data_IF_936470174263
#
_entry.id   IF_936470174263
#
_cell.length_a   1.000
_cell.length_b   1.000
_cell.length_c   1.000
_cell.angle_alpha   90.00
_cell.angle_beta   90.00
_cell.angle_gamma   90.00
#
_symmetry.space_group_name_H-M   'P 1'
#
loop_
_entity.id
_entity.type
_entity.pdbx_description
1 polymer ?
#
# COMPACT_ATOMS: atom_id res chain seq x y z
N UNK A 1 19.07 4.67 -5.19
CA UNK A 1 18.25 4.02 -5.59
C UNK A 1 18.21 2.55 -5.32
N UNK A 2 17.37 1.75 -4.91
CA UNK A 2 17.04 0.42 -4.78
C UNK A 2 16.06 -0.27 -4.94
N UNK A 3 16.07 -1.20 -5.18
CA UNK A 3 14.57 -2.59 -5.52
C UNK A 3 14.09 -2.82 -4.27
N UNK A 4 13.23 -2.80 -3.76
CA UNK A 4 12.57 -2.97 -2.54
C UNK A 4 11.93 -4.39 -2.56
N UNK A 5 11.90 -4.86 -3.99
CA UNK A 5 11.60 -6.10 -4.07
C UNK A 5 12.63 -7.31 -3.97
N UNK A 6 13.49 -6.90 -3.38
CA UNK A 6 14.82 -7.74 -3.22
C UNK A 6 15.29 -7.74 -1.58
N UNK A 7 16.16 -8.62 -0.93
CA UNK A 7 16.75 -8.44 -0.02
C UNK A 7 17.59 -7.63 -0.17
N UNK A 8 18.56 -7.63 -1.02
CA UNK A 8 19.63 -6.18 -0.90
C UNK A 8 19.22 -5.03 -1.32
N UNK A 9 18.10 -5.15 -1.78
CA UNK A 9 17.62 -3.36 -1.92
C UNK A 9 17.22 -3.05 -0.68
N UNK A 10 16.39 -4.28 -0.13
CA UNK A 10 16.13 -3.73 1.38
C UNK A 10 16.87 -3.11 2.23
N UNK A 11 18.18 -4.06 2.40
CA UNK A 11 19.06 -4.24 3.64
C UNK A 11 20.01 -2.78 2.88
N UNK A 12 20.29 -2.64 1.67
CA UNK A 12 21.12 -1.63 1.23
C UNK A 12 20.08 -0.05 2.06
N UNK A 13 18.96 0.11 1.81
CA UNK A 13 17.89 1.14 1.76
C UNK A 13 18.15 1.48 3.68
N UNK A 14 18.01 -0.17 3.90
CA UNK A 14 17.71 0.31 5.99
C UNK A 14 19.00 0.40 6.27
N UNK A 15 20.12 -0.02 5.82
CA UNK A 15 21.69 0.45 5.64
C UNK A 15 21.49 2.14 5.73
N UNK A 16 21.60 2.28 4.57
CA UNK A 16 21.56 3.96 4.19
C UNK A 16 20.91 5.09 5.25
N UNK A 17 19.64 4.57 5.98
CA UNK A 17 18.73 5.22 6.02
C UNK A 17 19.29 5.12 7.70
N UNK A 18 19.78 3.95 8.39
CA UNK A 18 20.42 4.60 9.81
C UNK A 18 21.82 5.42 9.72
N UNK A 19 22.14 5.23 8.75
CA UNK A 19 23.31 6.19 8.43
C UNK A 19 23.98 7.24 8.10
N UNK A 20 22.36 7.98 7.35
CA UNK A 20 21.94 8.92 7.01
C UNK A 20 21.42 9.51 8.06
N UNK A 21 20.38 9.26 8.71
CA UNK A 21 19.55 9.55 10.08
C UNK A 21 20.36 9.45 11.31
N UNK A 22 20.87 8.74 11.46
CA UNK A 22 21.89 8.01 12.84
C UNK A 22 20.56 7.58 13.52
N UNK A 23 19.31 6.87 12.80
CA UNK A 23 18.00 6.45 13.63
C UNK A 23 16.72 6.26 12.56
N UNK A 24 15.95 5.84 13.58
CA UNK A 24 14.48 6.31 13.29
C UNK A 24 13.60 5.88 13.40
N UNK A 25 12.37 6.94 13.38
CA UNK A 25 11.48 7.81 14.23
C UNK A 25 10.30 7.05 13.38
N UNK A 26 10.02 7.25 12.27
CA UNK A 26 8.67 6.85 11.31
C UNK A 26 9.20 6.20 10.15
N UNK A 27 8.37 5.32 9.73
CA UNK A 27 8.46 4.46 8.39
C UNK A 27 7.31 4.07 8.00
N UNK A 28 7.06 5.02 6.73
CA UNK A 28 5.83 5.14 5.89
C UNK A 28 5.78 3.72 4.61
N UNK A 29 5.32 2.83 4.12
CA UNK A 29 5.42 1.74 3.27
C UNK A 29 4.49 1.89 2.48
N UNK A 30 5.16 3.30 1.79
CA UNK A 30 3.99 3.73 0.51
C UNK A 30 4.33 2.58 -0.78
N UNK A 31 5.47 1.52 -0.76
CA UNK A 31 5.85 0.79 -2.36
C UNK A 31 4.97 -0.04 -2.47
N UNK A 32 4.58 -0.10 -3.64
CA UNK A 32 3.55 -1.27 -4.62
C UNK A 32 2.99 -0.90 -5.41
N UNK A 33 2.15 -1.29 -6.46
CA UNK A 33 1.52 -1.68 -7.52
C UNK A 33 1.57 -2.99 -8.32
N UNK A 34 0.18 -2.91 -9.12
CA UNK A 34 0.16 -3.89 -10.18
C UNK A 34 0.97 -3.93 -11.12
N UNK A 35 1.62 -4.83 -12.01
CA UNK A 35 1.71 -4.91 -13.44
C UNK A 35 0.99 -5.94 -13.99
N UNK A 36 0.30 -7.03 -13.51
CA UNK A 36 -0.34 -7.91 -13.89
C UNK A 36 -1.30 -7.45 -14.89
N UNK A 37 -1.21 -8.90 -15.68
CA UNK A 37 -2.03 -8.54 -16.97
C UNK A 37 -3.44 -9.11 -16.85
N UNK A 38 -4.32 -8.51 -17.49
CA UNK A 38 -5.83 -8.79 -17.19
C UNK A 38 -5.98 -10.05 -17.78
N UNK A 39 -7.00 -10.68 -17.68
CA UNK A 39 -7.38 -12.27 -18.20
C UNK A 39 -7.94 -13.38 -16.70
N UNK A 40 -8.01 -12.29 -15.54
CA UNK A 40 -7.95 -13.34 -14.35
C UNK A 40 -7.10 -14.12 -14.06
N UNK A 41 -7.53 -15.25 -13.21
CA UNK A 41 -6.85 -16.06 -12.80
C UNK A 41 -6.08 -16.78 -13.57
N UNK A 42 -6.56 -17.34 -14.23
CA UNK A 42 -5.74 -18.10 -15.48
C UNK A 42 -4.28 -17.06 -16.33
N UNK A 43 -4.43 -15.70 -16.25
CA UNK A 43 -3.25 -15.09 -16.55
C UNK A 43 -2.32 -14.98 -16.10
N UNK A 44 -2.54 -15.77 -14.67
CA UNK A 44 -1.44 -15.22 -13.25
C UNK A 44 0.14 -16.44 -12.94
N UNK A 45 0.85 -16.48 -13.71
CA UNK A 45 1.94 -17.29 -13.56
C UNK A 45 2.08 -17.02 -12.00
N UNK A 46 2.80 -18.28 -11.89
CA UNK A 46 3.93 -18.52 -10.24
C UNK A 46 4.26 -17.37 -10.11
N UNK A 47 5.13 -16.91 -11.33
CA UNK A 47 5.83 -15.53 -11.11
C UNK A 47 5.40 -14.38 -11.30
N UNK A 48 4.30 -14.00 -11.58
CA UNK A 48 3.73 -13.10 -11.67
C UNK A 48 3.08 -13.16 -9.61
N UNK A 49 2.72 -14.28 -9.55
CA UNK A 49 2.15 -13.96 -7.90
C UNK A 49 3.48 -13.93 -7.11
N UNK A 50 4.77 -14.52 -7.56
CA UNK A 50 5.59 -13.86 -6.41
C UNK A 50 6.08 -12.57 -6.99
N UNK A 51 6.29 -11.81 -7.90
CA UNK A 51 6.57 -10.35 -8.10
C UNK A 51 5.45 -9.70 -7.21
N UNK A 52 4.02 -9.84 -7.10
CA UNK A 52 3.10 -9.61 -6.79
C UNK A 52 3.20 -9.35 -5.15
N UNK A 53 3.81 -10.71 -4.35
CA UNK A 53 3.84 -10.65 -3.27
C UNK A 53 5.36 -10.22 -2.68
N UNK A 54 6.35 -10.16 -3.13
CA UNK A 54 7.46 -8.88 -3.33
C UNK A 54 7.52 -8.00 -3.14
N UNK A 55 6.88 -7.22 -4.31
CA UNK A 55 6.34 -6.11 -4.31
C UNK A 55 5.80 -5.51 -3.55
N UNK A 56 4.37 -5.82 -3.15
CA UNK A 56 3.16 -5.75 -2.19
C UNK A 56 3.10 -5.99 -0.61
N UNK A 57 3.78 -6.98 -0.48
CA UNK A 57 3.94 -7.70 1.02
C UNK A 57 5.40 -7.51 1.72
N UNK A 58 6.63 -8.40 1.02
CA UNK A 58 7.81 -8.88 1.36
C UNK A 58 8.86 -7.21 1.40
N UNK A 59 8.02 -6.40 0.36
CA UNK A 59 9.00 -5.23 0.45
C UNK A 59 8.96 -4.54 2.32
N UNK A 60 7.76 -4.34 2.59
CA UNK A 60 7.57 -3.73 4.00
C UNK A 60 8.04 -5.30 5.41
N UNK A 61 8.06 -5.83 4.93
CA UNK A 61 8.11 -7.14 5.61
C UNK A 61 9.52 -7.12 5.91
N UNK A 62 10.64 -6.86 4.61
CA UNK A 62 11.96 -7.05 5.06
C UNK A 62 12.45 -5.32 5.50
N UNK A 63 12.06 -4.48 5.18
CA UNK A 63 12.39 -3.38 5.88
C UNK A 63 12.08 -3.40 7.20
N UNK A 64 11.02 -3.52 7.57
CA UNK A 64 10.45 -3.81 8.85
C UNK A 64 11.46 -4.38 9.59
N UNK A 65 11.90 -5.78 9.53
CA UNK A 65 12.86 -6.53 10.30
C UNK A 65 13.95 -5.68 10.22
N UNK A 66 14.56 -4.76 9.51
CA UNK A 66 15.84 -4.20 9.51
C UNK A 66 15.69 -3.11 10.03
N UNK A 67 14.35 -2.51 10.29
CA UNK A 67 14.55 -0.99 11.00
C UNK A 67 13.54 -0.76 12.54
N UNK A 68 12.68 -1.89 12.33
CA UNK A 68 12.42 -2.04 13.67
C UNK A 68 12.90 -2.28 14.96
N UNK A 69 13.95 -3.06 14.67
CA UNK A 69 14.72 -3.42 16.45
C UNK A 69 15.61 -2.00 16.42
N UNK A 70 15.88 -1.02 15.98
CA UNK A 70 16.19 0.43 16.03
C UNK A 70 14.88 1.21 17.19
N UNK A 71 14.21 0.86 16.64
CA UNK A 71 12.48 1.93 17.18
C UNK A 71 12.16 0.61 18.43
N UNK A 72 12.17 -0.22 19.06
CA UNK A 72 12.48 -0.80 20.10
C UNK A 72 13.09 -0.76 20.71
N UNK A 73 14.30 -0.30 20.33
CA UNK A 73 15.78 0.47 21.35
C UNK A 73 15.73 1.65 21.98
N UNK A 74 15.40 2.53 20.82
CA UNK A 74 14.96 3.91 21.57
C UNK A 74 13.48 3.89 22.19
N UNK A 75 13.00 2.71 22.08
CA UNK A 75 11.26 2.84 23.15
C UNK A 75 10.20 3.13 22.28
N UNK A 76 10.66 4.07 21.21
CA UNK A 76 9.25 4.96 20.30
C UNK A 76 9.55 4.51 18.86
N UNK A 77 8.50 4.77 18.30
CA UNK A 77 8.30 4.99 16.66
C UNK A 77 6.96 4.41 16.27
N UNK A 78 6.57 4.99 14.89
CA UNK A 78 5.39 4.90 14.40
C UNK A 78 5.80 4.73 12.73
N UNK A 79 4.87 3.51 12.55
CA UNK A 79 5.08 2.79 10.97
C UNK A 79 3.23 3.04 10.85
N UNK A 80 3.06 3.52 9.26
CA UNK A 80 2.68 3.18 8.50
C UNK A 80 2.34 2.27 7.59
N UNK A 81 1.45 1.38 7.41
CA UNK A 81 1.56 0.33 5.98
C UNK A 81 0.39 1.34 5.06
N UNK A 82 0.67 1.33 3.92
CA UNK A 82 -0.14 1.45 2.59
C UNK A 82 -0.36 0.33 2.12
N UNK A 83 -1.77 0.09 2.68
CA UNK A 83 -2.54 -0.95 2.02
C UNK A 83 -3.35 -1.03 0.68
N UNK A 84 -4.53 -1.30 0.79
CA UNK A 84 -6.23 -0.88 -0.80
C UNK A 84 -7.09 -1.19 0.02
N UNK A 85 -8.10 -0.50 -0.59
CA UNK A 85 -9.30 -1.00 -0.95
C UNK A 85 -9.91 -2.54 -1.20
N UNK A 86 -8.87 -2.75 -2.43
CA UNK A 86 -8.51 -3.95 -3.21
C UNK A 86 -8.50 -5.43 -2.05
N UNK A 87 -8.05 -4.84 -0.83
CA UNK A 87 -7.60 -6.64 -0.35
C UNK A 87 -9.68 -7.05 0.07
N UNK A 88 -10.78 -6.07 0.23
CA UNK A 88 -12.24 -5.99 0.72
C UNK A 88 -12.47 -6.29 -0.83
N UNK A 89 -12.38 -5.73 -1.72
CA UNK A 89 -13.55 -4.95 -3.07
C UNK A 89 -12.25 -5.20 -4.15
N UNK A 90 -11.27 -6.73 -4.47
CA UNK A 90 -10.74 -7.57 -5.03
C UNK A 90 -11.27 -7.28 -6.45
N UNK A 91 -10.47 -6.60 -7.13
CA UNK A 91 -11.05 -6.54 -9.39
C UNK A 91 -10.24 -7.91 -9.60
N UNK A 92 -11.49 -9.15 -10.09
CA UNK A 92 -11.10 -10.23 -10.51
C UNK A 92 -10.37 -10.44 -11.62
N UNK A 93 -10.74 -9.37 -12.62
CA UNK A 93 -10.09 -9.57 -14.00
C UNK A 93 -8.60 -9.01 -14.35
N UNK A 94 -8.35 -8.10 -12.72
CA UNK A 94 -6.94 -7.64 -13.11
C UNK A 94 -5.99 -8.10 -12.20
N UNK A 95 -6.11 -7.73 -10.53
CA UNK A 95 -5.14 -7.55 -9.50
C UNK A 95 -5.52 -8.26 -8.49
N UNK A 96 -5.98 -10.14 -9.12
CA UNK A 96 -6.28 -10.78 -8.09
C UNK A 96 -5.28 -11.16 -6.76
N UNK A 97 -3.69 -11.36 -7.65
CA UNK A 97 -2.75 -11.52 -6.65
C UNK A 97 -2.30 -10.11 -6.08
N UNK A 98 -2.80 -8.78 -6.41
CA UNK A 98 -2.34 -7.55 -5.70
C UNK A 98 -3.11 -7.39 -4.67
N UNK A 99 -4.25 -7.97 -4.77
CA UNK A 99 -5.27 -7.49 -3.67
C UNK A 99 -5.29 -8.85 -2.86
N UNK A 100 -4.54 -10.05 -2.92
CA UNK A 100 -3.86 -11.02 -2.02
C UNK A 100 -2.86 -10.49 -1.06
N UNK A 101 -1.94 -9.72 -1.99
CA UNK A 101 -0.89 -9.41 -1.39
C UNK A 101 -1.21 -8.05 -0.32
N UNK A 102 -2.04 -7.37 -0.43
CA UNK A 102 -2.62 -5.92 -0.01
C UNK A 102 -3.25 -6.99 1.70
N UNK A 103 -4.15 -7.56 1.39
CA UNK A 103 -4.94 -8.18 2.35
C UNK A 103 -3.80 -8.78 3.43
N UNK A 104 -3.04 -9.61 2.74
CA UNK A 104 -1.35 -10.12 3.83
C UNK A 104 -1.09 -8.99 4.24
N UNK A 105 -0.77 -8.23 3.79
CA UNK A 105 -0.10 -6.86 4.66
C UNK A 105 -1.03 -5.94 5.14
N UNK A 106 -2.28 -6.11 5.81
CA UNK A 106 -3.10 -5.59 6.31
C UNK A 106 -3.23 -6.31 7.72
N UNK A 107 -2.94 -7.82 7.42
CA UNK A 107 -2.97 -8.50 8.32
C UNK A 107 -1.98 -8.77 8.84
N UNK A 108 -0.63 -8.64 8.68
CA UNK A 108 0.56 -8.73 8.87
C UNK A 108 0.74 -7.27 9.60
N UNK A 109 0.09 -6.09 9.19
CA UNK A 109 0.52 -4.89 10.08
C UNK A 109 -0.35 -4.95 11.09
N UNK A 110 -1.55 -5.53 11.28
CA UNK A 110 -2.27 -6.13 12.69
C UNK A 110 -1.96 -7.00 13.51
N UNK A 111 -0.89 -7.66 13.12
CA UNK A 111 -0.44 -8.74 13.95
C UNK A 111 1.22 -7.48 14.55
N UNK A 112 1.78 -7.32 13.93
CA UNK A 112 3.09 -6.72 14.14
C UNK A 112 2.88 -5.40 15.03
N UNK A 113 1.40 -5.02 15.06
CA UNK A 113 0.56 -4.11 16.15
C UNK A 113 1.11 -4.25 17.15
N UNK A 114 0.40 -5.52 17.29
CA UNK A 114 0.34 -6.12 18.66
C UNK A 114 1.77 -6.96 18.99
N UNK A 115 2.32 -6.96 18.15
CA UNK A 115 3.82 -7.23 19.27
C UNK A 115 5.08 -6.06 19.62
N UNK A 116 4.49 -5.01 18.59
CA UNK A 116 5.26 -3.86 18.93
C UNK A 116 4.86 -2.62 19.91
N UNK A 117 3.32 -2.74 20.23
CA UNK A 117 2.52 -1.56 21.02
C UNK A 117 3.19 -1.96 22.67
N UNK A 118 3.35 -2.94 23.39
CA UNK A 118 4.13 -2.93 24.27
C UNK A 118 5.72 -2.61 24.36
N UNK A 119 6.43 -2.53 22.96
CA UNK A 119 7.63 -1.85 22.99
C UNK A 119 7.59 0.22 22.57
N UNK A 120 6.58 0.24 22.94
CA UNK A 120 6.39 2.00 22.29
C UNK A 120 6.45 2.53 21.28
N UNK A 121 6.13 1.13 19.61
CA UNK A 121 6.30 1.40 18.30
C UNK A 121 4.66 1.38 17.86
N UNK A 122 3.91 2.05 17.39
CA UNK A 122 2.35 2.65 16.83
C UNK A 122 2.55 1.78 15.36
N UNK A 123 2.11 1.26 15.42
CA UNK A 123 1.59 0.30 13.49
C UNK A 123 0.34 0.56 13.60
N UNK A 124 -0.39 1.51 12.18
CA UNK A 124 -1.24 1.24 11.82
C UNK A 124 -1.30 1.17 9.74
N UNK A 125 -1.93 1.11 9.52
CA UNK A 125 -2.14 0.69 7.95
C UNK A 125 -4.01 1.91 7.65
N UNK A 126 -3.27 2.32 6.25
CA UNK A 126 -4.11 3.01 5.11
C UNK A 126 -4.72 2.06 4.57
N UNK A 127 -5.84 2.20 4.48
CA UNK A 127 -6.10 1.30 2.73
C UNK A 127 -7.12 2.79 1.63
N UNK A 128 -6.20 2.97 1.11
CA UNK A 128 -6.62 3.78 -0.30
C UNK A 128 -7.28 3.15 -1.29
N UNK A 129 -8.67 3.74 -2.00
CA UNK A 129 -9.44 3.47 -2.77
C UNK A 129 -8.28 4.09 -4.20
N UNK A 130 -9.06 4.21 -5.51
CA UNK A 130 -8.51 4.93 -6.56
C UNK A 130 -7.55 6.39 -6.51
N UNK A 131 -6.26 5.94 -6.55
CA UNK A 131 -5.72 7.53 -6.11
C UNK A 131 -5.19 8.07 -7.67
N UNK A 132 -5.51 9.51 -7.78
CA UNK A 132 -4.72 10.11 -9.21
C UNK A 132 -3.43 10.09 -9.10
N UNK A 133 -2.17 9.24 -9.34
CA UNK A 133 -1.52 9.46 -9.56
C UNK A 133 -0.12 9.12 -10.86
N UNK A 134 0.62 9.33 -11.17
CA UNK A 134 1.34 9.04 -12.80
C UNK A 134 1.16 7.54 -13.24
N UNK A 135 0.93 6.49 -11.60
CA UNK A 135 0.89 4.89 -12.24
C UNK A 135 -0.45 4.91 -12.96
N UNK A 136 -1.18 5.34 -11.77
CA UNK A 136 -2.81 5.22 -12.49
C UNK A 136 -2.95 5.53 -13.73
N UNK A 137 -2.86 7.21 -14.05
CA UNK A 137 -2.98 7.83 -15.35
C UNK A 137 -2.13 7.24 -16.72
N UNK A 138 -0.97 6.47 -16.22
CA UNK A 138 -0.55 5.23 -16.81
C UNK A 138 -0.93 4.34 -17.40
N UNK A 139 -1.90 3.35 -16.18
CA UNK A 139 -2.70 2.73 -16.53
C UNK A 139 -4.28 3.19 -17.54
N UNK A 140 -4.73 3.95 -16.83
CA UNK A 140 -5.80 4.43 -17.94
C UNK A 140 -5.82 4.49 -19.72
N UNK A 141 -4.16 5.39 -19.92
CA UNK A 141 -3.73 5.08 -21.42
C UNK A 141 -3.66 3.67 -21.83
N UNK A 142 -3.04 2.63 -20.88
CA UNK A 142 -2.76 1.22 -21.74
C UNK A 142 -4.41 0.76 -21.76
N UNK A 143 -5.16 1.05 -20.90
CA UNK A 143 -6.60 0.53 -21.19
C UNK A 143 -7.56 0.81 -22.05
N UNK A 144 -7.67 2.08 -22.18
CA UNK A 144 -7.73 3.15 -23.27
C UNK A 144 -7.09 2.55 -24.65
N UNK A 145 -5.41 2.29 -24.78
CA UNK A 145 -5.29 1.93 -26.27
C UNK A 145 -5.51 0.55 -26.16
N UNK A 146 -6.06 -0.65 -25.42
CA UNK A 146 -5.92 -1.81 -25.47
C UNK A 146 -7.75 -2.02 -26.12
N UNK A 147 -8.13 -1.18 -25.43
CA UNK A 147 -9.83 -1.11 -25.65
C UNK A 147 -10.18 -0.37 -27.22
N UNK A 148 -8.92 0.12 -27.79
CA UNK A 148 -9.08 1.48 -28.99
C UNK A 148 -10.59 2.49 -28.54
N UNK A 149 -10.26 2.96 -27.47
CA UNK A 149 -11.36 4.28 -26.96
C UNK A 149 -10.48 5.40 -26.09
N UNK A 150 -11.19 6.28 -26.01
CA UNK A 150 -10.05 7.34 -25.31
C UNK A 150 -10.41 7.05 -23.78
N UNK A 151 -9.14 7.98 -23.33
CA UNK A 151 -9.27 7.67 -21.62
C UNK A 151 -9.92 8.12 -20.86
N UNK A 152 -11.36 9.09 -20.82
CA UNK A 152 -12.07 9.28 -20.48
C UNK A 152 -13.21 8.32 -20.26
N UNK A 153 -13.31 7.32 -20.92
CA UNK A 153 -14.05 6.13 -21.31
C UNK A 153 -13.55 5.01 -20.73
N UNK A 154 -11.53 5.36 -20.86
CA UNK A 154 -11.82 4.12 -20.28
C UNK A 154 -11.15 4.38 -18.50
N UNK A 155 -11.62 5.72 -18.12
CA UNK A 155 -11.42 5.91 -16.89
C UNK A 155 -12.51 5.91 -16.17
N UNK A 156 -14.13 6.02 -17.41
CA UNK A 156 -15.39 5.79 -16.63
C UNK A 156 -15.49 4.25 -15.98
N UNK A 157 -14.67 3.59 -17.12
CA UNK A 157 -14.81 1.73 -17.37
C UNK A 157 -14.13 1.35 -15.54
N UNK A 158 -13.11 2.44 -14.82
CA UNK A 158 -12.64 1.89 -13.94
C UNK A 158 -13.46 2.32 -12.84
N UNK A 159 -13.76 3.26 -12.95
CA UNK A 159 -15.36 4.14 -12.14
C UNK A 159 -16.22 3.17 -11.90
N UNK A 160 -16.96 2.32 -13.20
CA UNK A 160 -18.57 1.33 -12.90
C UNK A 160 -17.56 0.25 -12.26
N UNK A 161 -16.15 -0.71 -12.88
CA UNK A 161 -15.38 -2.09 -12.28
C UNK A 161 -15.57 -1.34 -10.60
N UNK A 162 -15.40 -0.32 -10.14
CA UNK A 162 -15.54 -0.20 -8.56
C UNK A 162 -16.98 -0.07 -7.99
N UNK A 163 -17.46 -0.46 -8.76
CA UNK A 163 -19.43 0.07 -8.49
C UNK A 163 -19.56 1.89 -7.78
N UNK A 164 -18.59 2.69 -8.71
CA UNK A 164 -18.71 3.93 -8.57
C UNK A 164 -17.60 4.73 -7.83
N UNK A 165 -17.70 5.94 -7.59
CA UNK A 165 -16.95 6.88 -6.14
C UNK A 165 -17.74 7.48 -5.88
N UNK A 166 -18.10 7.50 -4.49
CA UNK A 166 -19.26 8.50 -4.39
C UNK A 166 -19.05 9.90 -4.32
N UNK A 167 -17.38 10.15 -3.92
CA UNK A 167 -17.28 11.54 -4.05
C UNK A 167 -16.79 12.05 -5.88
N UNK A 168 -17.25 11.61 -6.61
CA UNK A 168 -17.62 11.53 -8.00
C UNK A 168 -15.79 11.70 -8.58
N UNK A 169 -15.32 11.15 -8.05
CA UNK A 169 -13.75 11.05 -8.60
C UNK A 169 -12.15 10.30 -7.61
N UNK A 170 -11.09 9.87 -8.47
CA UNK A 170 -10.48 9.17 -7.75
C UNK A 170 -9.69 10.28 -6.70
N UNK A 171 -9.47 9.92 -5.59
CA UNK A 171 -8.66 10.72 -4.29
C UNK A 171 -7.28 11.00 -5.18
N UNK A 172 -6.60 12.75 -4.81
CA UNK A 172 -5.21 12.90 -4.71
C UNK A 172 -4.37 12.58 -3.67
N UNK A 173 -2.99 12.05 -4.34
CA UNK A 173 -1.74 11.54 -3.14
C UNK A 173 -1.93 12.68 -2.08
N UNK A 174 -2.25 13.93 -2.38
CA UNK A 174 -2.37 14.98 -0.67
C UNK A 174 -3.38 14.80 -0.19
N UNK A 175 -4.08 13.89 0.00
CA UNK A 175 -5.02 13.66 0.66
C UNK A 175 -4.62 12.38 1.54
N UNK A 176 -3.89 11.21 1.18
CA UNK A 176 -3.74 10.24 1.69
C UNK A 176 -2.30 10.59 2.66
N UNK A 177 -1.73 11.20 1.83
CA UNK A 177 -0.50 12.28 3.08
C UNK A 177 -0.91 12.75 4.15
N UNK A 178 -1.95 13.27 4.16
CA UNK A 178 -3.07 14.47 4.88
C UNK A 178 -2.74 13.50 6.64
N UNK A 179 -3.82 12.48 5.98
CA UNK A 179 -4.26 11.01 6.95
C UNK A 179 -3.33 10.85 7.29
N UNK A 180 -1.88 9.69 6.35
CA UNK A 180 -0.30 9.90 6.98
C UNK A 180 0.37 10.17 7.82
N UNK A 181 0.73 11.46 8.03
CA UNK A 181 1.34 12.65 8.52
C UNK A 181 0.55 12.75 10.12
N UNK A 182 -0.91 13.08 9.63
CA UNK A 182 -1.60 12.92 11.20
C UNK A 182 -1.34 11.22 11.97
N UNK A 183 -1.61 10.33 11.44
CA UNK A 183 -1.13 8.80 11.55
C UNK A 183 0.16 8.80 12.76
N UNK A 184 1.15 9.45 12.15
CA UNK A 184 2.52 8.99 12.37
C UNK A 184 2.77 10.22 13.71
N UNK A 185 1.88 11.40 13.95
CA UNK A 185 2.50 12.47 14.88
C UNK A 185 2.08 12.06 15.75
N UNK A 186 2.45 12.95 16.65
CA UNK A 186 2.08 12.37 18.47
C UNK A 186 0.62 12.88 18.87
N UNK A 187 -0.33 13.58 17.83
CA UNK A 187 -1.87 13.74 17.51
C UNK A 187 -2.44 12.63 17.64
N UNK A 188 -2.03 11.54 17.14
CA UNK A 188 -2.55 10.09 17.07
C UNK A 188 -2.08 8.99 18.06
N UNK A 189 -1.75 9.31 19.21
CA UNK A 189 -0.30 8.58 20.09
C UNK A 189 -1.40 7.23 20.73
N UNK A 190 -3.11 7.27 20.58
CA UNK A 190 -3.42 6.09 21.56
C UNK A 190 -4.53 5.72 20.02
N UNK A 191 -3.92 5.87 19.18
CA UNK A 191 -4.28 5.12 17.55
C UNK A 191 -3.02 3.96 17.17
N UNK A 192 -3.43 2.92 17.24
CA UNK A 192 -2.26 1.50 17.17
C UNK A 192 -3.65 0.84 16.73
N UNK A 193 -2.85 -0.29 15.38
CA UNK A 193 -3.56 -1.32 15.11
C UNK A 193 -4.76 -1.39 14.52
N UNK A 194 -5.11 0.08 13.95
CA UNK A 194 -6.10 0.40 12.88
C UNK A 194 -5.61 0.55 11.53
N UNK A 195 -6.79 0.37 10.85
CA UNK A 195 -6.76 0.26 9.40
C UNK A 195 -7.60 1.11 9.13
N UNK A 196 -7.41 2.69 8.35
CA UNK A 196 -8.07 3.58 7.59
C UNK A 196 -8.46 3.26 6.61
N UNK A 197 -9.76 3.20 6.05
CA UNK A 197 -10.01 3.32 4.02
C UNK A 197 -10.05 5.31 4.14
N UNK A 198 -9.75 5.37 2.88
CA UNK A 198 -9.79 7.04 2.40
C UNK A 198 -10.01 5.84 0.76
N UNK A 199 -11.07 6.05 0.56
CA UNK A 199 -11.56 5.60 -0.34
C UNK A 199 -12.75 6.17 -1.71
N UNK A 200 -13.31 7.71 -0.81
CA UNK A 200 -14.22 8.22 -1.24
C UNK A 200 -15.65 7.99 -0.92
N UNK A 201 -15.72 6.83 -0.17
CA UNK A 201 -17.51 5.92 -0.09
C UNK A 201 -17.62 4.86 -1.21
N UNK A 202 -16.24 4.35 -1.63
CA UNK A 202 -16.12 3.47 -2.94
C UNK A 202 -16.89 2.20 -2.36
N UNK A 203 -16.36 1.32 -1.12
CA UNK A 203 -16.55 0.44 -0.56
C UNK A 203 -17.99 0.74 0.35
N UNK A 204 -19.01 -0.15 -0.35
CA UNK A 204 -20.29 0.09 0.21
C UNK A 204 -20.81 -0.35 1.89
N UNK A 205 -19.58 -0.62 2.53
CA UNK A 205 -19.73 -1.54 4.32
C UNK A 205 -19.02 -0.89 4.91
N UNK A 206 -19.37 -0.79 6.04
CA UNK A 206 -18.61 -0.57 7.16
C UNK A 206 -17.80 -1.67 7.68
#
# INVERSE_FOLDING_TARGET
QADLATLDGAANVAAATIDGLGGIDIVIHSVGGSKSPGGGFAALSDRIWQDELNLNLLAAVRLDRLLVPEMIKQGSGAIVHISSIQRRLPLHESTIAYAAAKAALSTYSKALSKELGPKGVRVNAVAPGWIHTTASEAMVKRLAAHAGSDEETARQGIMDALGGIPIGRPAWPREIAELVAFLVSDRASAIHGAEYVIDGGTIPTV
#
